data_IF_774661604370
#
_entry.id   IF_774661604370
#
_cell.length_a   1.000
_cell.length_b   1.000
_cell.length_c   1.000
_cell.angle_alpha   90.00
_cell.angle_beta   90.00
_cell.angle_gamma   90.00
#
_symmetry.space_group_name_H-M   'P 1'
#
loop_
_entity.id
_entity.type
_entity.pdbx_description
1 polymer ?
#
# COMPACT_ATOMS: atom_id res chain seq x y z
N UNK A 1 -7.20 42.70 0.62
CA UNK A 1 -7.86 41.35 -0.42
C UNK A 1 -6.92 40.46 -0.05
N UNK A 2 -7.54 39.55 1.19
CA UNK A 2 -6.88 38.47 1.22
C UNK A 2 -7.26 36.98 0.40
N UNK A 3 -6.30 36.47 0.18
CA UNK A 3 -6.65 35.14 -0.69
C UNK A 3 -6.96 33.89 0.61
N UNK A 4 -8.01 33.91 0.96
CA UNK A 4 -8.27 32.14 1.33
C UNK A 4 -7.49 31.37 0.44
N UNK A 5 -6.60 30.44 0.96
CA UNK A 5 -6.19 29.10 0.53
C UNK A 5 -7.49 28.27 0.46
N UNK A 6 -8.61 28.32 1.44
CA UNK A 6 -9.93 27.44 1.15
C UNK A 6 -10.52 27.59 -0.15
N UNK A 7 -10.58 28.94 -0.82
CA UNK A 7 -11.41 29.59 -1.52
C UNK A 7 -10.73 28.88 -3.07
N UNK A 8 -9.73 28.93 -2.90
CA UNK A 8 -8.29 28.55 -4.37
C UNK A 8 -9.61 26.41 -4.37
N UNK A 9 -9.64 26.12 -3.34
CA UNK A 9 -9.57 24.58 -3.49
C UNK A 9 -11.07 24.35 -3.16
N UNK A 10 -11.80 24.56 -2.61
CA UNK A 10 -13.20 25.24 -3.03
C UNK A 10 -13.55 25.38 -4.33
N UNK A 11 -12.76 26.29 -4.84
CA UNK A 11 -13.57 26.51 -6.66
C UNK A 11 -12.87 25.62 -7.29
N UNK A 12 -11.98 24.95 -7.26
CA UNK A 12 -11.14 23.43 -8.04
C UNK A 12 -12.09 22.04 -7.50
N UNK A 13 -12.84 21.96 -6.52
CA UNK A 13 -13.21 20.72 -6.07
C UNK A 13 -14.93 20.94 -6.69
N UNK A 14 -15.14 22.09 -7.08
CA UNK A 14 -16.18 22.88 -7.68
C UNK A 14 -16.48 22.42 -9.48
N UNK A 15 -15.54 22.61 -9.93
CA UNK A 15 -15.08 22.81 -11.28
C UNK A 15 -14.64 21.21 -11.48
N UNK A 16 -14.41 19.93 -11.07
CA UNK A 16 -13.82 19.15 -11.24
C UNK A 16 -15.30 17.76 -10.82
N UNK A 17 -15.93 18.51 -10.38
CA UNK A 17 -17.44 17.97 -9.95
C UNK A 17 -18.40 18.40 -10.77
N UNK A 18 -17.86 19.39 -11.35
CA UNK A 18 -18.80 20.17 -13.09
C UNK A 18 -18.37 19.29 -13.82
N UNK A 19 -17.62 18.71 -14.00
CA UNK A 19 -16.88 17.29 -15.29
C UNK A 19 -17.64 16.21 -14.96
N UNK A 20 -17.63 16.03 -14.17
CA UNK A 20 -18.76 14.69 -13.66
C UNK A 20 -20.16 14.60 -14.12
N UNK A 21 -20.15 14.98 -15.05
CA UNK A 21 -22.00 14.50 -15.13
C UNK A 21 -22.41 12.95 -15.22
N UNK A 22 -23.87 12.65 -14.75
CA UNK A 22 -23.92 11.53 -14.42
C UNK A 22 -24.71 11.10 -15.62
N UNK A 23 -24.00 10.07 -16.35
CA UNK A 23 -24.73 9.38 -16.92
C UNK A 23 -23.60 8.61 -18.64
N UNK A 24 -22.53 8.04 -18.12
CA UNK A 24 -21.80 7.14 -18.68
C UNK A 24 -21.73 5.81 -18.42
N UNK A 25 -22.53 4.79 -18.62
CA UNK A 25 -22.39 3.53 -18.31
C UNK A 25 -21.17 3.06 -18.85
N UNK A 26 -21.29 1.74 -18.17
CA UNK A 26 -19.64 1.10 -18.03
C UNK A 26 -19.07 0.72 -19.29
N UNK A 27 -20.47 0.29 -20.00
CA UNK A 27 -20.39 -0.14 -21.88
C UNK A 27 -19.95 1.37 -22.85
N UNK A 28 -19.94 2.51 -22.45
CA UNK A 28 -19.24 3.39 -22.78
C UNK A 28 -17.64 3.41 -22.77
N UNK A 29 -17.46 3.01 -21.54
CA UNK A 29 -16.08 3.33 -21.59
C UNK A 29 -15.21 2.30 -22.13
N UNK A 30 -15.69 1.01 -22.41
CA UNK A 30 -15.41 -0.49 -23.21
C UNK A 30 -15.44 0.07 -24.21
N UNK A 31 -16.29 1.00 -24.92
CA UNK A 31 -16.43 1.03 -26.41
C UNK A 31 -15.05 2.09 -27.11
N UNK A 32 -15.25 3.27 -25.81
CA UNK A 32 -14.02 4.22 -26.34
C UNK A 32 -12.98 3.54 -25.99
N UNK A 33 -12.36 2.92 -25.60
CA UNK A 33 -10.88 1.83 -25.15
C UNK A 33 -10.80 1.39 -26.68
N UNK A 34 -11.59 0.34 -26.93
CA UNK A 34 -11.64 -0.46 -28.33
C UNK A 34 -11.67 0.38 -29.31
N UNK A 35 -11.86 1.36 -29.50
CA UNK A 35 -11.90 2.15 -30.42
C UNK A 35 -10.42 3.28 -30.71
N UNK A 36 -10.01 3.35 -30.04
CA UNK A 36 -8.45 4.00 -29.53
C UNK A 36 -7.67 3.37 -29.38
N UNK A 37 -7.59 1.95 -29.07
CA UNK A 37 -6.42 0.84 -28.52
C UNK A 37 -6.67 -0.24 -29.57
N UNK A 38 -5.77 0.28 -30.89
CA UNK A 38 -4.51 -0.54 -31.62
C UNK A 38 -4.38 0.27 -33.11
N UNK A 39 -2.87 0.96 -33.20
CA UNK A 39 -2.73 0.96 -34.65
C UNK A 39 -1.25 1.70 -34.30
N UNK A 40 -0.42 0.53 -34.13
CA UNK A 40 0.96 0.50 -34.22
C UNK A 40 1.39 -0.23 -35.94
N UNK A 41 1.02 0.64 -36.67
CA UNK A 41 1.21 -0.48 -37.98
C UNK A 41 2.91 0.44 -38.39
N UNK A 42 3.57 -0.91 -38.34
CA UNK A 42 4.69 -0.38 -39.10
C UNK A 42 4.81 0.31 -40.20
N UNK A 43 6.18 1.79 -40.72
CA UNK A 43 5.21 2.28 -41.96
C UNK A 43 6.70 2.24 -42.65
N UNK A 44 6.32 2.04 -43.93
CA UNK A 44 7.82 1.96 -44.58
C UNK A 44 8.02 3.05 -45.51
N UNK A 45 9.13 4.32 -45.37
CA UNK A 45 9.88 4.78 -45.50
C UNK A 45 8.66 5.82 -47.31
N UNK A 46 8.90 7.12 -47.04
CA UNK A 46 9.16 8.06 -48.15
C UNK A 46 8.83 9.63 -47.63
N UNK A 47 9.93 10.36 -48.24
CA UNK A 47 10.19 11.94 -47.75
C UNK A 47 9.31 12.68 -47.70
N UNK A 48 8.92 13.96 -46.63
CA UNK A 48 8.92 15.08 -46.96
C UNK A 48 8.69 16.33 -46.45
N UNK A 49 9.56 16.93 -45.47
CA UNK A 49 8.93 18.72 -45.15
C UNK A 49 8.40 18.45 -44.34
N UNK A 50 8.63 19.48 -42.84
CA UNK A 50 8.40 20.68 -42.23
C UNK A 50 7.46 20.94 -41.24
N UNK A 51 7.58 21.47 -40.16
CA UNK A 51 7.51 22.31 -39.45
C UNK A 51 6.44 21.98 -38.01
N UNK A 52 6.77 21.78 -36.94
CA UNK A 52 5.75 21.37 -35.39
C UNK A 52 6.50 21.38 -34.63
N UNK A 53 7.63 21.85 -33.89
CA UNK A 53 8.02 21.89 -32.39
C UNK A 53 7.09 22.37 -31.66
N UNK A 54 5.62 21.97 -30.90
CA UNK A 54 5.97 22.63 -29.87
C UNK A 54 6.36 22.10 -28.78
N UNK A 55 6.87 23.03 -28.03
CA UNK A 55 7.78 22.78 -26.94
C UNK A 55 6.64 22.80 -25.38
N UNK A 56 6.40 21.30 -25.54
CA UNK A 56 5.73 21.30 -24.11
C UNK A 56 6.81 21.74 -22.87
N UNK A 57 5.89 22.55 -22.03
CA UNK A 57 5.96 23.27 -20.70
C UNK A 57 5.77 22.24 -20.00
N UNK A 58 7.04 21.67 -19.32
CA UNK A 58 7.22 20.32 -18.36
C UNK A 58 6.77 21.49 -17.21
N UNK A 59 5.80 21.03 -16.46
CA UNK A 59 5.52 21.94 -14.69
C UNK A 59 6.51 21.04 -14.16
N UNK A 60 7.04 21.33 -13.50
CA UNK A 60 7.90 20.24 -12.20
C UNK A 60 7.26 21.32 -11.59
N UNK A 61 6.01 20.81 -11.17
CA UNK A 61 4.77 20.98 -9.91
C UNK A 61 6.03 20.13 -8.88
N UNK A 62 6.16 20.13 -7.68
CA UNK A 62 7.08 19.19 -6.60
C UNK A 62 6.51 18.10 -6.38
N UNK A 63 7.07 16.97 -6.82
CA UNK A 63 6.86 15.93 -5.92
C UNK A 63 8.23 16.05 -4.34
N UNK A 64 7.55 16.70 -3.65
CA UNK A 64 7.54 16.22 -2.14
C UNK A 64 6.58 15.07 -1.78
N UNK A 65 6.67 14.18 -1.03
CA UNK A 65 6.51 13.27 -1.20
C UNK A 65 5.26 12.24 -1.71
N UNK A 66 5.81 11.19 -2.58
CA UNK A 66 5.60 10.15 -3.03
C UNK A 66 6.53 9.24 -2.98
N UNK A 67 7.50 8.79 -1.69
CA UNK A 67 8.39 7.37 -2.00
C UNK A 67 8.36 6.42 -1.34
N UNK A 68 6.29 6.48 -0.88
CA UNK A 68 5.47 5.27 -0.33
C UNK A 68 4.86 4.57 -0.94
N UNK A 69 4.38 5.27 -2.16
CA UNK A 69 3.11 4.99 -2.84
C UNK A 69 3.32 4.04 -3.90
N UNK A 70 4.60 4.12 -4.67
CA UNK A 70 4.57 3.36 -5.57
C UNK A 70 5.32 1.81 -5.38
N UNK A 71 5.60 1.08 -3.87
CA UNK A 71 5.24 -0.32 -3.98
C UNK A 71 3.98 -0.46 -3.65
N UNK A 72 3.13 -0.07 -4.00
CA UNK A 72 1.83 -0.50 -3.73
C UNK A 72 0.86 -0.96 -5.27
N UNK A 73 1.60 -1.08 -6.52
CA UNK A 73 1.09 -0.31 -7.75
C UNK A 73 1.67 -2.03 -8.63
N UNK A 74 2.53 -2.83 -8.14
CA UNK A 74 2.73 -4.33 -8.56
C UNK A 74 2.23 -5.18 -7.93
N UNK A 75 1.43 -5.58 -7.67
CA UNK A 75 0.67 -7.18 -6.78
C UNK A 75 1.80 -7.98 -5.43
N UNK A 76 2.52 -6.44 -4.91
CA UNK A 76 3.01 -6.81 -3.38
C UNK A 76 1.94 -7.70 -2.24
N UNK A 77 2.11 -8.64 -2.21
CA UNK A 77 1.58 -9.08 -0.64
C UNK A 77 1.30 -7.95 0.02
N UNK A 78 0.00 -7.79 0.98
CA UNK A 78 -0.29 -6.52 2.35
C UNK A 78 0.67 -7.12 2.75
N UNK A 79 1.57 -6.54 3.27
CA UNK A 79 2.71 -6.63 4.30
C UNK A 79 1.87 -7.27 5.34
N UNK A 80 2.82 -8.01 6.51
CA UNK A 80 2.03 -9.27 7.16
C UNK A 80 1.43 -7.82 8.37
N UNK A 81 0.00 -7.98 8.64
CA UNK A 81 -0.21 -6.71 9.55
C UNK A 81 -1.79 -6.73 9.71
N UNK A 82 -2.09 -5.94 10.40
CA UNK A 82 -3.81 -5.79 10.92
C UNK A 82 -4.30 -4.56 10.35
N UNK A 83 -5.52 -5.20 9.51
CA UNK A 83 -6.29 -4.30 8.75
C UNK A 83 -7.34 -3.75 9.51
N UNK A 84 -7.57 -2.48 10.63
CA UNK A 84 -8.59 -2.49 11.10
C UNK A 84 -10.40 -1.99 10.43
N UNK A 85 -10.91 -1.99 10.65
CA UNK A 85 -12.43 -1.90 9.44
C UNK A 85 -12.94 -1.11 10.39
N UNK A 86 -13.99 -0.52 9.80
CA UNK A 86 -15.20 0.16 9.98
C UNK A 86 -16.48 0.37 10.03
N UNK A 87 -16.71 -0.89 9.09
CA UNK A 87 -17.51 -2.11 9.16
C UNK A 87 -17.99 -3.58 8.76
N UNK A 88 -18.67 -4.31 8.82
CA UNK A 88 -18.40 -5.41 9.06
C UNK A 88 -18.19 -6.09 7.48
N UNK A 89 -17.73 -5.36 6.28
CA UNK A 89 -17.21 -5.82 5.35
C UNK A 89 -16.00 -5.32 4.57
N UNK A 90 -15.12 -5.97 3.36
CA UNK A 90 -14.12 -5.92 3.12
C UNK A 90 -13.55 -4.53 1.95
N UNK A 91 -14.69 -3.81 2.11
CA UNK A 91 -15.43 -2.59 0.88
C UNK A 91 -14.78 -1.37 1.98
N UNK A 92 -15.08 -1.44 3.12
CA UNK A 92 -15.07 -0.67 4.09
C UNK A 92 -13.92 0.26 4.50
N UNK A 93 -13.95 1.44 4.72
CA UNK A 93 -12.72 1.75 4.90
C UNK A 93 -11.43 1.35 5.89
N UNK A 94 -10.58 1.50 6.18
CA UNK A 94 -9.41 0.14 6.99
C UNK A 94 -8.55 1.38 7.19
N UNK A 95 -7.71 1.24 8.17
CA UNK A 95 -6.08 1.34 8.44
C UNK A 95 -5.68 0.19 9.26
N UNK A 96 -4.56 0.07 8.51
CA UNK A 96 -3.51 -0.99 8.29
C UNK A 96 -2.80 -0.12 9.78
N UNK A 97 -2.29 -1.18 10.13
CA UNK A 97 -1.35 -1.06 11.82
C UNK A 97 -0.36 -2.61 11.77
N UNK A 98 1.06 -2.27 12.29
CA UNK A 98 1.52 -3.46 12.60
C UNK A 98 0.90 -4.74 13.38
N UNK A 99 1.51 -5.49 13.27
CA UNK A 99 0.89 -6.86 13.96
C UNK A 99 1.56 -6.68 15.63
N UNK A 100 0.58 -6.45 16.47
CA UNK A 100 0.84 -6.65 17.82
C UNK A 100 0.58 -7.88 18.46
N UNK A 101 0.49 -7.88 19.47
CA UNK A 101 0.16 -9.59 20.36
C UNK A 101 -1.36 -9.81 20.70
N UNK A 102 -2.56 -8.62 20.37
CA UNK A 102 -3.47 -8.25 20.65
C UNK A 102 -4.15 -7.71 19.72
N UNK A 103 -4.57 -8.46 18.43
CA UNK A 103 -4.73 -7.10 17.08
C UNK A 103 -6.25 -7.02 17.46
N UNK A 104 -7.15 -7.05 17.95
CA UNK A 104 -8.49 -6.69 18.29
C UNK A 104 -8.34 -5.81 19.82
N UNK A 105 -7.57 -5.81 20.16
CA UNK A 105 -7.41 -4.79 21.69
C UNK A 105 -6.53 -3.33 20.51
N UNK A 106 -5.80 -3.30 19.65
CA UNK A 106 -5.38 -2.60 18.74
C UNK A 106 -6.64 -1.93 17.87
N UNK A 107 -6.96 -2.70 17.36
CA UNK A 107 -7.95 -1.98 16.80
C UNK A 107 -9.20 -1.39 17.43
N UNK A 108 -9.79 -1.50 18.91
CA UNK A 108 -10.75 -1.25 19.57
C UNK A 108 -10.01 0.10 20.50
N UNK A 109 -8.72 0.53 20.34
CA UNK A 109 -8.17 1.64 20.20
C UNK A 109 -8.22 2.54 19.38
N UNK A 110 -8.00 2.25 18.37
CA UNK A 110 -8.30 2.79 17.24
C UNK A 110 -9.92 3.07 16.63
N UNK A 111 -10.69 2.13 17.63
CA UNK A 111 -12.29 2.49 16.99
C UNK A 111 -12.43 3.77 18.25
N UNK A 112 -12.42 3.67 19.43
CA UNK A 112 -12.71 4.39 20.66
C UNK A 112 -12.04 6.03 20.74
N UNK A 113 -10.70 5.93 19.74
CA UNK A 113 -10.11 7.12 19.25
C UNK A 113 -10.64 7.68 18.23
N UNK A 114 -11.52 7.21 17.69
CA UNK A 114 -12.28 7.77 16.84
C UNK A 114 -11.34 8.03 15.17
N UNK A 115 -10.48 6.96 15.40
CA UNK A 115 -9.04 7.31 14.25
C UNK A 115 -9.36 6.16 12.77
N UNK A 116 -10.61 5.13 12.97
CA UNK A 116 -10.98 5.05 11.55
C UNK A 116 -11.49 5.65 10.56
N UNK A 117 -11.32 5.92 9.36
CA UNK A 117 -12.17 6.48 8.51
C UNK A 117 -13.24 6.09 8.29
N UNK A 118 -14.00 6.75 8.37
CA UNK A 118 -15.72 6.56 8.26
C UNK A 118 -16.19 7.41 6.86
N UNK A 119 -16.23 6.92 5.73
CA UNK A 119 -17.04 7.58 4.89
C UNK A 119 -18.31 8.18 4.73
N UNK A 120 -18.51 9.48 4.95
CA UNK A 120 -19.42 9.69 4.93
C UNK A 120 -20.74 9.93 6.84
N UNK A 121 -19.44 9.70 7.64
CA UNK A 121 -20.16 9.86 9.25
C UNK A 121 -19.50 10.38 10.02
N UNK A 122 -19.94 10.81 10.91
CA UNK A 122 -19.02 11.66 12.34
C UNK A 122 -18.67 10.19 13.07
N UNK A 123 -17.31 10.57 13.04
CA UNK A 123 -16.73 9.15 14.45
C UNK A 123 -17.55 9.75 15.92
N UNK A 124 -18.25 9.12 16.35
CA UNK A 124 -18.41 8.23 17.58
C UNK A 124 -17.50 8.23 18.32
N UNK A 125 -16.80 9.02 18.93
CA UNK A 125 -15.59 8.63 19.78
C UNK A 125 -16.08 8.31 21.18
N UNK A 126 -15.74 6.77 21.86
CA UNK A 126 -15.34 6.75 23.29
C UNK A 126 -16.60 5.58 23.44
N UNK A 127 -17.21 4.37 22.25
CA UNK A 127 -17.43 3.24 22.27
C UNK A 127 -16.16 2.31 21.01
N UNK A 128 -16.46 0.82 21.52
CA UNK A 128 -16.05 -0.08 20.05
C UNK A 128 -17.13 -0.95 19.95
N UNK A 129 -17.28 -1.10 18.82
CA UNK A 129 -18.67 -2.25 18.75
C UNK A 129 -17.64 -3.51 19.31
N UNK A 130 -18.65 -4.68 19.50
CA UNK A 130 -17.62 -6.23 19.36
C UNK A 130 -17.03 -6.38 17.68
N UNK A 131 -16.00 -6.83 17.85
CA UNK A 131 -14.77 -7.04 16.57
C UNK A 131 -14.51 -8.40 16.48
N UNK A 132 -14.39 -9.23 15.44
CA UNK A 132 -13.98 -10.39 14.84
C UNK A 132 -12.83 -10.42 14.43
N UNK A 133 -11.70 -10.97 14.33
CA UNK A 133 -10.25 -10.85 13.87
C UNK A 133 -10.34 -12.25 12.87
N UNK A 134 -10.76 -11.92 11.23
CA UNK A 134 -10.63 -12.82 10.50
C UNK A 134 -9.25 -13.06 9.20
N UNK A 135 -8.57 -14.00 9.01
CA UNK A 135 -7.50 -14.11 7.79
C UNK A 135 -8.11 -14.20 6.72
N UNK A 136 -7.48 -13.06 6.33
CA UNK A 136 -7.59 -13.09 4.45
C UNK A 136 -6.96 -14.16 3.96
N UNK A 137 -5.32 -14.14 4.43
CA UNK A 137 -4.49 -15.18 3.60
C UNK A 137 -3.63 -15.69 5.33
N UNK A 138 -2.52 -16.56 5.03
CA UNK A 138 -1.77 -17.03 6.09
C UNK A 138 -1.00 -16.01 7.09
N UNK A 139 -0.98 -14.76 6.84
CA UNK A 139 -0.13 -13.28 6.66
C UNK A 139 -0.78 -12.20 7.26
N UNK A 140 -1.96 -11.98 6.78
CA UNK A 140 -2.66 -10.62 7.29
C UNK A 140 -4.26 -11.00 7.53
N UNK A 141 -4.08 -10.03 8.58
CA UNK A 141 -5.51 -9.66 9.83
C UNK A 141 -6.52 -8.74 9.73
N UNK A 142 -8.10 -9.29 9.32
CA UNK A 142 -8.41 -8.48 8.83
C UNK A 142 -9.75 -8.34 10.36
N UNK A 143 -10.03 -7.10 11.39
CA UNK A 143 -10.62 -7.15 12.54
C UNK A 143 -11.56 -6.25 11.81
N UNK A 144 -12.88 -6.84 12.04
CA UNK A 144 -14.19 -6.30 11.71
C UNK A 144 -15.39 -6.09 12.69
N UNK A 145 -16.10 -4.99 12.70
CA UNK A 145 -17.19 -4.90 13.58
C UNK A 145 -17.97 -6.71 12.93
N UNK A 146 -18.55 -7.01 15.04
CA UNK A 146 -19.77 -7.66 14.02
C UNK A 146 -20.60 -7.57 14.34
N UNK A 147 -21.66 -7.71 13.38
CA UNK A 147 -23.23 -7.95 13.11
C UNK A 147 -23.89 -8.96 13.60
N UNK A 148 -24.87 -9.28 13.95
CA UNK A 148 -25.76 -10.14 14.36
C UNK A 148 -25.67 -11.55 13.78
N UNK A 149 -25.18 -11.54 12.43
CA UNK A 149 -24.62 -12.49 11.46
C UNK A 149 -23.58 -12.70 11.26
N UNK A 150 -22.61 -12.01 11.21
CA UNK A 150 -21.05 -11.46 10.90
C UNK A 150 -19.88 -13.01 11.45
N UNK A 151 -19.71 -13.66 10.29
CA UNK A 151 -18.63 -14.43 11.14
C UNK A 151 -17.32 -13.98 9.80
N UNK A 152 -16.52 -14.48 9.87
CA UNK A 152 -15.59 -14.81 8.74
C UNK A 152 -15.90 -15.44 7.78
N UNK A 153 -16.47 -16.57 8.00
CA UNK A 153 -16.64 -17.32 6.88
C UNK A 153 -17.65 -16.92 6.29
N UNK A 154 -18.60 -15.09 6.54
CA UNK A 154 -19.74 -15.18 6.04
C UNK A 154 -19.21 -13.87 4.95
N UNK A 155 -17.91 -13.86 5.06
CA UNK A 155 -17.29 -12.81 4.42
C UNK A 155 -16.20 -13.46 3.23
N UNK A 156 -16.33 -14.62 3.71
CA UNK A 156 -15.00 -15.44 2.56
C UNK A 156 -13.68 -16.21 3.21
N UNK A 157 -13.80 -15.43 4.39
CA UNK A 157 -12.58 -15.93 5.34
C UNK A 157 -12.45 -16.62 6.41
N UNK A 158 -11.38 -17.29 7.15
CA UNK A 158 -11.17 -18.00 7.83
C UNK A 158 -10.67 -17.21 8.95
N UNK A 159 -11.37 -17.71 10.28
CA UNK A 159 -11.14 -17.08 11.63
C UNK A 159 -9.24 -16.90 11.70
N UNK A 160 -8.64 -15.96 12.62
CA UNK A 160 -8.02 -15.65 12.25
C UNK A 160 -7.12 -16.38 13.22
N UNK A 161 -5.79 -17.42 13.18
CA UNK A 161 -4.92 -18.04 14.12
C UNK A 161 -4.02 -17.17 14.75
N UNK A 162 -4.23 -16.18 15.74
CA UNK A 162 -3.44 -15.05 15.89
C UNK A 162 -1.89 -15.75 16.09
N UNK A 163 -1.89 -16.89 17.20
CA UNK A 163 -0.63 -17.87 17.46
C UNK A 163 0.10 -18.44 16.27
N UNK A 164 -0.43 -18.51 15.53
CA UNK A 164 0.04 -18.99 14.43
C UNK A 164 1.16 -17.76 13.63
N UNK A 165 0.32 -16.86 13.60
CA UNK A 165 0.45 -15.57 13.17
C UNK A 165 2.05 -14.87 13.38
N UNK A 166 2.15 -14.50 14.47
CA UNK A 166 3.03 -14.24 15.35
C UNK A 166 4.23 -14.81 15.83
N UNK A 167 3.88 -15.98 15.72
CA UNK A 167 5.56 -17.58 15.55
C UNK A 167 5.54 -18.02 14.08
N UNK A 168 4.80 -17.06 13.26
CA UNK A 168 5.78 -17.30 11.90
C UNK A 168 6.86 -16.51 11.30
N UNK A 169 7.90 -17.40 11.17
CA UNK A 169 9.18 -17.11 10.65
C UNK A 169 9.17 -16.06 9.56
N UNK A 170 8.88 -15.98 9.07
CA UNK A 170 8.00 -14.83 8.07
C UNK A 170 7.68 -13.44 8.32
N UNK A 171 6.96 -13.46 9.59
CA UNK A 171 6.80 -12.37 9.74
C UNK A 171 7.54 -11.60 11.17
N UNK A 172 8.48 -12.47 11.63
CA UNK A 172 9.48 -12.40 12.48
C UNK A 172 10.53 -11.62 11.43
N UNK A 173 10.53 -12.21 10.47
CA UNK A 173 11.48 -11.92 9.32
C UNK A 173 11.02 -10.38 9.08
N UNK A 174 9.99 -10.20 9.31
CA UNK A 174 9.81 -8.43 8.04
C UNK A 174 10.08 -7.52 9.45
N UNK A 175 9.70 -7.97 10.85
CA UNK A 175 9.90 -7.06 11.83
C UNK A 175 11.12 -6.49 11.70
N UNK A 176 11.94 -7.68 12.07
CA UNK A 176 13.62 -7.30 11.80
C UNK A 176 14.08 -6.77 10.71
N UNK A 177 13.83 -6.72 9.52
CA UNK A 177 13.97 -6.21 8.31
C UNK A 177 13.73 -5.12 8.72
N UNK A 178 12.49 -4.10 9.08
CA UNK A 178 11.91 -3.34 9.51
C UNK A 178 12.57 -2.17 10.78
N UNK A 179 12.68 -3.41 11.91
CA UNK A 179 13.33 -3.16 13.04
C UNK A 179 15.22 -2.47 12.65
N UNK A 180 15.83 -3.45 11.77
CA UNK A 180 17.23 -3.81 12.43
C UNK A 180 18.08 -2.96 11.26
N UNK A 181 17.52 -3.47 9.60
CA UNK A 181 18.20 -3.14 8.71
C UNK A 181 17.31 -1.63 7.62
N UNK A 182 16.18 -1.65 7.87
CA UNK A 182 15.87 0.10 7.37
C UNK A 182 16.24 1.19 8.22
N UNK A 183 16.29 1.00 9.39
CA UNK A 183 17.08 2.35 9.88
C UNK A 183 18.57 2.52 10.00
N UNK A 184 19.21 1.35 9.56
CA UNK A 184 20.53 1.06 10.29
C UNK A 184 21.71 1.94 9.15
N UNK A 185 20.85 2.44 8.09
CA UNK A 185 22.00 3.02 6.70
C UNK A 185 22.82 2.27 6.72
N UNK A 186 22.67 0.93 6.17
CA UNK A 186 23.63 0.02 5.85
C UNK A 186 24.00 0.17 4.50
N UNK A 187 25.49 0.21 4.23
CA UNK A 187 25.57 0.12 2.85
C UNK A 187 25.73 -1.35 1.83
N UNK A 188 25.58 -0.96 0.84
CA UNK A 188 25.04 -2.20 -0.11
C UNK A 188 25.74 -3.66 -0.11
N UNK A 189 27.09 -3.37 0.79
CA UNK A 189 28.37 -4.06 0.33
C UNK A 189 27.75 -5.04 2.33
N UNK A 190 27.87 -3.94 2.88
CA UNK A 190 27.10 -5.21 4.28
C UNK A 190 25.42 -5.27 4.65
N UNK A 191 24.88 -4.85 3.58
CA UNK A 191 23.60 -5.30 4.05
C UNK A 191 23.26 -6.45 4.35
N UNK A 192 23.65 -7.30 2.81
CA UNK A 192 23.04 -8.69 2.67
C UNK A 192 24.01 -9.44 3.93
N UNK A 193 25.05 -9.25 4.60
CA UNK A 193 25.42 -10.10 5.57
C UNK A 193 24.71 -10.20 7.01
N UNK A 194 23.92 -8.54 7.22
CA UNK A 194 23.42 -8.68 8.42
C UNK A 194 21.73 -9.42 7.89
N UNK A 195 21.30 -9.24 6.72
CA UNK A 195 19.79 -10.65 6.33
C UNK A 195 20.23 -11.72 6.13
N UNK A 196 21.72 -11.94 5.69
CA UNK A 196 21.37 -13.53 5.81
C UNK A 196 22.00 -14.01 7.57
N UNK A 197 22.34 -13.10 8.65
CA UNK A 197 22.61 -13.31 9.56
C UNK A 197 20.89 -13.40 10.13
N UNK A 198 20.27 -12.82 10.11
CA UNK A 198 18.80 -12.55 10.57
C UNK A 198 17.65 -13.93 9.81
N UNK A 199 18.29 -14.19 8.63
CA UNK A 199 17.19 -15.50 8.31
C UNK A 199 18.13 -16.81 9.00
N UNK A 200 19.29 -16.73 9.35
CA UNK A 200 19.69 -18.12 9.77
C UNK A 200 19.46 -17.54 11.20
N UNK A 201 19.35 -17.02 11.94
CA UNK A 201 19.05 -17.09 13.25
C UNK A 201 17.26 -17.56 13.45
N UNK A 202 16.76 -17.20 12.36
CA UNK A 202 15.45 -17.95 12.42
C UNK A 202 15.13 -18.68 11.83
N UNK A 203 16.42 -19.85 11.47
CA UNK A 203 16.41 -21.05 10.63
C UNK A 203 15.01 -20.98 9.35
N UNK A 204 15.23 -20.08 8.41
CA UNK A 204 14.65 -19.51 7.21
C UNK A 204 16.19 -20.06 5.99
N UNK A 205 15.78 -21.42 5.66
CA UNK A 205 16.64 -21.98 4.71
C UNK A 205 15.98 -21.78 3.26
N UNK A 206 16.70 -21.45 2.29
CA UNK A 206 16.13 -21.77 0.80
C UNK A 206 16.01 -20.10 -0.04
N UNK A 207 16.14 -19.34 1.07
CA UNK A 207 16.03 -17.39 0.62
C UNK A 207 17.10 -17.09 0.04
N UNK A 208 16.85 -16.41 -1.14
CA UNK A 208 17.73 -15.81 -1.40
C UNK A 208 17.91 -14.17 -1.34
N UNK A 209 19.34 -13.13 -0.99
CA UNK A 209 19.47 -12.50 -0.67
C UNK A 209 19.82 -10.89 -1.91
N UNK A 210 19.33 -10.85 -2.50
CA UNK A 210 19.42 -9.92 -3.47
C UNK A 210 19.73 -8.49 -3.71
N UNK A 211 20.83 -7.83 -3.73
CA UNK A 211 21.14 -6.43 -3.64
C UNK A 211 20.60 -5.85 -5.51
N UNK A 212 19.78 -4.83 -5.73
CA UNK A 212 19.32 -4.15 -7.01
C UNK A 212 20.25 -2.64 -7.01
N UNK A 213 20.63 -3.13 -8.62
CA UNK A 213 21.30 -1.65 -8.81
C UNK A 213 20.75 -0.40 -8.12
N UNK A 214 21.64 0.61 -7.70
CA UNK A 214 20.97 1.71 -7.65
C UNK A 214 22.63 3.01 -6.59
N UNK A 215 22.26 3.89 -6.74
CA UNK A 215 22.98 5.20 -6.05
C UNK A 215 23.06 5.60 -4.95
N UNK A 216 21.81 5.37 -4.23
CA UNK A 216 21.83 5.87 -2.42
C UNK A 216 22.78 5.17 -1.93
N UNK A 217 22.93 6.01 -0.56
CA UNK A 217 24.06 5.66 0.17
C UNK A 217 23.90 4.41 1.14
N UNK A 218 22.27 4.35 1.48
CA UNK A 218 21.89 3.29 2.66
C UNK A 218 20.81 2.48 1.68
N UNK A 219 20.85 1.36 2.51
CA UNK A 219 19.99 0.31 2.08
C UNK A 219 18.62 0.13 2.88
N UNK A 220 17.79 -0.19 2.00
CA UNK A 220 16.41 -0.89 2.51
C UNK A 220 16.33 -2.08 2.17
N UNK A 221 15.44 -2.68 3.02
CA UNK A 221 14.95 -4.47 2.69
C UNK A 221 13.47 -4.34 2.22
N UNK A 222 13.28 -5.31 1.86
CA UNK A 222 11.76 -5.66 1.40
C UNK A 222 11.74 -7.18 0.94
N UNK A 223 10.59 -7.87 0.72
CA UNK A 223 9.90 -9.27 1.20
C UNK A 223 9.74 -9.96 0.21
N UNK A 224 9.77 -10.80 -0.64
CA UNK A 224 9.06 -11.40 -1.71
C UNK A 224 8.87 -12.53 -1.13
N UNK A 225 8.03 -13.17 -0.66
CA UNK A 225 7.72 -14.82 -0.88
C UNK A 225 7.27 -16.03 -1.43
N UNK A 226 6.78 -15.07 -2.70
CA UNK A 226 7.11 -15.64 -4.11
C UNK A 226 7.77 -16.43 -4.38
N UNK A 227 9.09 -15.26 -4.45
CA UNK A 227 10.47 -15.96 -4.92
C UNK A 227 11.20 -16.15 -4.09
N UNK A 228 11.26 -16.65 -3.03
CA UNK A 228 11.92 -16.69 -1.84
C UNK A 228 12.93 -16.22 -2.07
N UNK A 229 12.87 -14.48 -1.36
CA UNK A 229 13.54 -13.47 -1.66
C UNK A 229 14.00 -12.27 -0.68
N UNK A 230 14.75 -11.60 -0.48
CA UNK A 230 14.73 -10.72 0.27
C UNK A 230 15.74 -9.30 -0.93
N UNK A 231 14.86 -8.37 -0.94
CA UNK A 231 15.36 -7.90 -1.75
C UNK A 231 15.95 -6.76 -1.19
N UNK A 232 16.44 -5.80 -1.76
CA UNK A 232 18.05 -4.60 -1.08
C UNK A 232 17.95 -3.71 -2.00
N UNK A 233 17.58 -2.69 -1.55
CA UNK A 233 17.50 -1.11 -2.17
C UNK A 233 18.49 -0.23 -1.79
N UNK A 234 19.01 0.38 -2.72
CA UNK A 234 20.00 1.51 -2.36
C UNK A 234 19.25 2.48 -2.12
N UNK A 235 19.32 3.46 -1.64
CA UNK A 235 18.49 4.65 -1.33
C UNK A 235 18.73 6.25 -0.32
N UNK A 236 18.16 7.01 -0.45
CA UNK A 236 18.50 7.88 0.37
C UNK A 236 18.81 7.89 1.62
N UNK A 237 19.69 8.65 2.46
CA UNK A 237 19.63 8.18 4.59
C UNK A 237 18.29 8.62 4.94
N UNK A 238 17.34 8.07 5.56
CA UNK A 238 16.61 8.45 6.57
C UNK A 238 16.65 9.68 6.92
N UNK A 239 15.59 10.50 6.81
CA UNK A 239 15.47 12.49 7.18
C UNK A 239 15.11 12.12 8.54
N UNK A 240 16.28 12.75 9.44
CA UNK A 240 16.42 12.87 10.48
C UNK A 240 15.75 14.36 11.52
#
# INVERSE_FOLDING_TARGET
MSNDPFEVLVAHLREVAACLEPTQTDDDVIAYALAHGSRTAVRPRRRVWTAGVVAAVVLLVGSGAAAAIVAMRDGGRPEAGVVCRSAANLQSSARVIPLGDDPIADCVALWVAGELPRVGQVNAKGSSPALIACAVDDRSIEVLPVTDDATCSSIGLDEANIVALVTDPLVILNERLIAEVNPACLSAEAAPDVVRSILADLSIEGWSVVVRPGDGECVRAGLDDATPTVFLFPGPPPEG
#
